data_IF_274331015299
#
_entry.id   IF_274331015299
#
_cell.length_a   1.000
_cell.length_b   1.000
_cell.length_c   1.000
_cell.angle_alpha   90.00
_cell.angle_beta   90.00
_cell.angle_gamma   90.00
#
_symmetry.space_group_name_H-M   'P 1'
#
loop_
_entity.id
_entity.type
_entity.pdbx_description
1 polymer ?
#
# COMPACT_ATOMS: atom_id res chain seq x y z
N UNK A 1 29.34 16.02 3.14
CA UNK A 1 29.13 14.21 3.32
C UNK A 1 27.42 13.97 3.78
N UNK A 2 26.66 14.55 2.89
CA UNK A 2 25.84 14.05 2.98
C UNK A 2 25.23 12.39 3.30
N UNK A 3 25.08 12.17 4.10
CA UNK A 3 24.52 10.83 4.82
C UNK A 3 23.24 10.05 4.22
N UNK A 4 23.12 8.48 3.97
CA UNK A 4 22.42 8.43 3.25
C UNK A 4 20.65 8.24 3.54
N UNK A 5 20.14 9.11 3.30
CA UNK A 5 18.60 9.59 3.67
C UNK A 5 17.39 9.69 2.24
N UNK A 6 17.80 9.52 1.46
CA UNK A 6 17.47 9.97 0.19
C UNK A 6 17.61 8.19 -0.73
N UNK A 7 17.02 7.21 -0.14
CA UNK A 7 16.55 6.24 -0.55
C UNK A 7 14.69 6.79 -1.37
N UNK A 8 14.42 7.55 -2.36
CA UNK A 8 13.24 7.53 -2.60
C UNK A 8 12.26 6.25 -2.53
N UNK A 9 11.18 6.11 -1.60
CA UNK A 9 10.39 5.56 -0.99
C UNK A 9 8.90 5.87 -2.24
N UNK A 10 8.71 4.82 -2.67
CA UNK A 10 7.45 4.71 -3.34
C UNK A 10 6.39 4.84 -2.47
N UNK A 11 5.33 6.40 -2.64
CA UNK A 11 3.91 6.61 -2.24
C UNK A 11 3.38 5.42 -2.18
N UNK A 12 2.61 4.50 -1.75
CA UNK A 12 1.49 3.06 -1.84
C UNK A 12 0.60 3.72 -0.72
N UNK A 13 -0.67 2.89 -1.76
CA UNK A 13 -1.50 3.07 -0.96
C UNK A 13 -2.33 1.56 -0.90
N UNK A 14 -2.60 0.74 0.69
CA UNK A 14 -2.74 -0.52 1.05
C UNK A 14 -4.35 -0.60 1.07
N UNK A 15 -4.84 -0.83 0.15
CA UNK A 15 -6.48 -1.35 0.66
C UNK A 15 -6.19 -2.77 1.65
N UNK A 16 -6.81 -2.75 2.51
CA UNK A 16 -7.41 -3.85 3.30
C UNK A 16 -8.92 -4.43 2.69
N UNK A 17 -9.06 -5.78 2.36
CA UNK A 17 -10.11 -6.76 2.34
C UNK A 17 -11.06 -5.95 3.77
N UNK A 18 -12.57 -6.17 3.37
CA UNK A 18 -13.71 -5.70 4.36
C UNK A 18 -13.47 -6.82 5.23
N UNK A 19 -13.50 -7.84 5.16
CA UNK A 19 -13.62 -9.30 5.92
C UNK A 19 -12.42 -8.73 6.88
N UNK A 20 -11.23 -8.58 6.69
CA UNK A 20 -10.17 -8.10 7.32
C UNK A 20 -10.15 -6.74 8.08
N UNK A 21 -10.90 -5.92 8.22
CA UNK A 21 -10.79 -4.66 8.87
C UNK A 21 -11.10 -4.39 10.13
N UNK A 22 -11.60 -5.50 11.10
CA UNK A 22 -11.87 -6.40 12.46
C UNK A 22 -10.20 -5.82 13.14
N UNK A 23 -9.28 -6.33 12.15
CA UNK A 23 -7.61 -6.51 12.44
C UNK A 23 -6.96 -5.53 11.74
N UNK A 24 -7.49 -4.18 11.32
CA UNK A 24 -6.79 -3.56 10.20
C UNK A 24 -5.99 -2.81 10.96
N UNK A 25 -5.54 -2.70 12.44
CA UNK A 25 -4.78 -1.90 13.35
C UNK A 25 -3.50 -3.50 13.45
N UNK A 26 -3.97 -4.14 13.68
CA UNK A 26 -2.98 -5.26 13.14
C UNK A 26 -2.32 -5.49 12.00
N UNK A 27 -2.96 -5.47 10.94
CA UNK A 27 -2.31 -5.89 9.79
C UNK A 27 -1.33 -4.08 9.55
N UNK A 28 -2.01 -3.24 9.82
CA UNK A 28 -0.64 -1.96 9.64
C UNK A 28 0.29 -2.04 10.85
N UNK A 29 0.48 -2.59 12.03
CA UNK A 29 1.36 -3.00 12.68
C UNK A 29 2.41 -3.57 12.08
N UNK A 30 1.57 -4.79 11.47
CA UNK A 30 2.63 -5.72 10.31
C UNK A 30 3.15 -5.68 9.47
N UNK A 31 2.54 -4.64 8.22
CA UNK A 31 3.19 -3.64 6.97
C UNK A 31 4.06 -2.58 7.32
N UNK A 32 4.02 -1.85 9.28
CA UNK A 32 5.49 -1.27 9.15
C UNK A 32 6.44 -2.14 9.94
N UNK A 33 6.17 -3.20 10.57
CA UNK A 33 7.34 -4.51 10.72
C UNK A 33 7.59 -4.92 9.48
N UNK A 34 7.39 -4.73 7.98
CA UNK A 34 7.90 -5.16 6.47
C UNK A 34 8.33 -4.09 5.84
N UNK A 35 8.41 -2.85 6.29
CA UNK A 35 8.91 -1.35 5.69
C UNK A 35 7.81 -0.90 5.30
N UNK A 36 6.46 -0.54 5.43
CA UNK A 36 5.89 0.73 5.07
C UNK A 36 5.90 1.27 6.33
N UNK A 37 6.31 2.76 6.01
CA UNK A 37 5.94 4.02 6.90
C UNK A 37 4.93 4.74 6.46
N UNK A 38 3.71 4.25 7.41
CA UNK A 38 2.29 4.46 7.53
C UNK A 38 2.12 6.00 7.55
N UNK A 39 2.07 6.77 6.65
CA UNK A 39 1.26 7.78 6.86
C UNK A 39 0.10 8.97 7.42
N UNK A 40 -0.84 7.89 6.19
CA UNK A 40 -1.94 8.12 6.99
C UNK A 40 -3.56 6.74 7.14
N UNK A 41 -4.23 6.21 7.91
CA UNK A 41 -4.94 5.83 7.99
C UNK A 41 -6.39 6.12 8.26
N UNK A 42 -6.90 5.08 6.80
CA UNK A 42 -8.63 5.36 7.02
C UNK A 42 -9.33 4.18 7.27
N UNK A 43 -9.42 3.94 8.45
CA UNK A 43 -9.64 2.88 9.37
C UNK A 43 -11.38 2.11 8.70
N UNK A 44 -12.20 3.43 8.53
CA UNK A 44 -13.83 3.80 8.26
C UNK A 44 -13.94 3.21 6.68
N UNK A 45 -12.54 3.25 5.87
CA UNK A 45 -12.66 2.76 4.63
C UNK A 45 -11.25 1.55 4.30
N UNK A 46 -10.95 1.36 5.39
CA UNK A 46 -9.90 0.12 4.79
C UNK A 46 -8.71 0.58 4.44
N UNK A 47 -8.02 1.88 4.03
CA UNK A 47 -7.52 2.45 3.58
C UNK A 47 -5.58 2.77 4.68
N UNK A 48 -4.56 2.27 3.90
CA UNK A 48 -3.45 2.62 4.66
C UNK A 48 -2.59 3.35 3.95
N UNK A 49 -1.98 4.36 3.73
CA UNK A 49 -1.41 5.63 3.11
C UNK A 49 0.22 5.54 3.58
N UNK A 50 1.23 5.32 2.90
CA UNK A 50 2.71 5.16 3.95
C UNK A 50 3.50 5.84 2.48
N UNK A 51 5.05 5.26 2.79
CA UNK A 51 5.89 5.10 1.83
C UNK A 51 6.79 3.99 2.21
N UNK A 52 6.80 3.30 1.16
CA UNK A 52 8.17 2.27 1.19
C UNK A 52 8.91 1.84 -0.20
N UNK A 53 10.06 1.13 0.32
CA UNK A 53 10.55 0.84 -0.93
C UNK A 53 9.95 -0.07 -2.01
N UNK A 54 10.31 -0.09 -3.30
CA UNK A 54 9.80 -0.88 -4.14
C UNK A 54 10.49 -2.71 -3.94
N UNK A 55 11.37 -3.12 -2.92
CA UNK A 55 11.69 -4.46 -2.89
C UNK A 55 10.45 -4.54 -1.88
N UNK A 56 10.19 -3.48 -0.94
CA UNK A 56 9.25 -4.05 0.61
C UNK A 56 7.48 -3.84 -0.57
N UNK A 57 7.40 -2.84 -1.25
CA UNK A 57 6.13 -2.93 -2.02
C UNK A 57 6.08 -4.09 -2.58
N UNK A 58 6.63 -4.92 -3.02
CA UNK A 58 6.22 -6.80 -3.31
C UNK A 58 5.99 -7.57 -2.30
N UNK A 59 6.46 -7.38 -1.43
CA UNK A 59 6.29 -8.15 -0.37
C UNK A 59 5.11 -7.57 0.60
N UNK A 60 4.34 -6.09 0.09
CA UNK A 60 3.25 -6.11 1.14
C UNK A 60 2.06 -6.51 0.08
N UNK A 61 2.44 -6.34 -1.54
CA UNK A 61 1.07 -6.91 -1.94
C UNK A 61 0.82 -9.20 -1.79
N UNK A 62 1.72 -9.19 -1.34
CA UNK A 62 1.24 -10.95 -0.94
C UNK A 62 0.94 -11.17 0.49
N UNK A 63 0.54 -9.89 0.98
CA UNK A 63 -0.29 -10.25 2.51
C UNK A 63 -1.46 -11.28 2.45
N UNK A 64 -1.61 -11.36 3.47
CA UNK A 64 -2.87 -12.17 4.02
C UNK A 64 -3.90 -11.24 4.38
N UNK A 65 -4.89 -11.02 3.77
CA UNK A 65 -5.72 -9.97 4.25
C UNK A 65 -5.40 -8.18 3.77
N UNK A 66 -4.74 -7.51 2.78
CA UNK A 66 -4.67 -6.98 1.89
C UNK A 66 -5.66 -7.48 0.62
N UNK A 67 -6.27 -6.13 0.07
CA UNK A 67 -7.21 -6.73 -0.82
C UNK A 67 -6.25 -5.93 -2.26
N UNK A 68 -5.54 -5.05 -2.17
CA UNK A 68 -5.04 -4.34 -2.93
C UNK A 68 -3.61 -3.88 -2.73
N UNK A 69 -2.60 -3.54 -3.46
CA UNK A 69 -1.14 -2.54 -3.06
C UNK A 69 -1.03 -1.59 -4.00
N UNK A 70 -0.94 -0.16 -4.02
CA UNK A 70 -1.04 0.65 -4.99
C UNK A 70 -0.20 1.61 -4.82
N UNK A 71 0.68 1.95 -5.98
CA UNK A 71 1.75 2.89 -5.42
C UNK A 71 0.86 4.22 -6.18
N UNK A 72 1.31 5.58 -4.99
CA UNK A 72 0.26 6.18 -4.91
C UNK A 72 0.64 7.29 -6.24
N UNK A 73 1.28 7.26 -6.95
CA UNK A 73 2.04 8.07 -8.03
C UNK A 73 1.45 7.43 -9.81
N UNK A 74 0.90 6.32 -9.42
CA UNK A 74 1.17 5.35 -10.97
C UNK A 74 -0.23 4.77 -11.04
N UNK A 75 -1.17 5.87 -11.20
CA UNK A 75 -3.18 5.33 -11.17
C UNK A 75 -2.61 5.15 -12.99
N UNK A 76 -2.59 3.76 -12.95
CA UNK A 76 -2.18 3.60 -14.86
C UNK A 76 -3.62 3.30 -14.35
N UNK A 77 -4.44 3.88 -15.04
CA UNK A 77 -5.97 4.04 -15.57
C UNK A 77 -5.86 2.88 -16.64
N UNK A 78 -6.64 1.57 -16.87
CA UNK A 78 -6.35 0.32 -17.52
C UNK A 78 -7.26 1.72 -18.92
N UNK A 79 -6.75 1.57 -20.44
CA UNK A 79 -7.63 1.64 -20.95
C UNK A 79 -9.14 1.99 -21.39
N UNK A 80 -9.88 2.57 -21.32
CA UNK A 80 -10.94 1.96 -21.70
C UNK A 80 -11.60 1.44 -22.63
N UNK A 81 -11.23 0.35 -23.46
CA UNK A 81 -11.12 -0.55 -24.40
C UNK A 81 -11.64 -1.83 -24.05
N UNK A 82 -13.06 -1.59 -23.22
CA UNK A 82 -14.18 -2.60 -23.16
C UNK A 82 -14.45 -2.58 -24.47
N UNK A 83 -14.25 -2.88 -25.13
CA UNK A 83 -15.26 -3.32 -26.36
C UNK A 83 -16.62 -3.23 -26.14
N UNK A 84 -17.07 -2.20 -26.74
CA UNK A 84 -18.59 -2.17 -26.80
C UNK A 84 -19.43 -2.63 -27.93
N UNK A 85 -20.01 -3.79 -27.66
CA UNK A 85 -20.22 -4.87 -28.91
C UNK A 85 -20.81 -4.21 -29.98
#
# INVERSE_FOLDING_TARGET
MSGPADQPGVEVVVTVAEDHLQRFRQLASELEGKGLKINNMMEGLGIISGAASLADVQQLKGMKGVKSVEEAGNVQLPPPESDIQ
#
